data_IF_247487904024
#
_entry.id   IF_247487904024
#
_cell.length_a   1.000
_cell.length_b   1.000
_cell.length_c   1.000
_cell.angle_alpha   90.00
_cell.angle_beta   90.00
_cell.angle_gamma   90.00
#
_symmetry.space_group_name_H-M   'P 1'
#
loop_
_entity.id
_entity.type
_entity.pdbx_description
1 polymer ?
#
# COMPACT_ATOMS: atom_id res chain seq x y z
N UNK A 1 12.22 10.62 -15.44
CA UNK A 1 11.79 10.51 -16.40
C UNK A 1 12.11 12.06 -17.36
N UNK A 2 11.13 12.81 -16.84
CA UNK A 2 10.97 13.95 -17.58
C UNK A 2 11.96 15.01 -17.42
N UNK A 3 12.70 15.14 -16.53
CA UNK A 3 14.18 16.04 -16.62
C UNK A 3 15.11 15.53 -17.11
N UNK A 4 15.41 13.68 -16.95
CA UNK A 4 16.34 13.57 -18.15
C UNK A 4 16.08 13.66 -19.56
N UNK A 5 14.88 13.69 -20.36
CA UNK A 5 14.77 13.50 -21.23
C UNK A 5 14.99 14.91 -22.03
N UNK A 6 14.82 16.14 -20.86
CA UNK A 6 15.41 17.33 -21.35
C UNK A 6 16.91 17.64 -21.55
N UNK A 7 17.74 16.46 -21.12
CA UNK A 7 19.20 16.91 -20.71
C UNK A 7 19.43 15.88 -22.09
N UNK A 8 18.74 14.66 -22.04
CA UNK A 8 19.27 13.45 -23.10
C UNK A 8 18.79 13.35 -24.46
N UNK A 9 17.85 13.97 -24.44
CA UNK A 9 16.92 13.78 -25.55
C UNK A 9 16.03 15.54 -26.27
N UNK A 10 17.34 16.72 -25.84
CA UNK A 10 17.11 17.92 -25.69
C UNK A 10 15.16 18.02 -25.69
N UNK A 11 14.36 17.00 -24.98
CA UNK A 11 13.01 17.69 -24.31
C UNK A 11 12.01 16.89 -25.00
N UNK A 12 12.54 15.93 -25.87
CA UNK A 12 11.75 15.32 -27.04
C UNK A 12 11.27 13.72 -25.88
N UNK A 13 10.18 13.52 -26.14
CA UNK A 13 9.65 12.33 -25.48
C UNK A 13 10.35 10.87 -25.74
N UNK A 14 10.63 10.20 -24.47
CA UNK A 14 11.49 8.87 -25.20
C UNK A 14 10.34 7.88 -25.77
N UNK A 15 11.27 7.07 -27.16
CA UNK A 15 10.47 6.99 -27.73
C UNK A 15 10.38 4.82 -27.75
N UNK A 16 11.23 4.89 -27.13
CA UNK A 16 11.54 3.47 -26.27
C UNK A 16 11.55 2.94 -25.15
N UNK A 17 11.38 1.94 -24.34
CA UNK A 17 11.85 1.50 -22.80
C UNK A 17 13.10 1.92 -22.81
N UNK A 18 13.82 1.19 -23.17
CA UNK A 18 15.44 2.10 -22.99
C UNK A 18 15.88 3.43 -22.92
N UNK A 19 15.16 3.79 -23.69
CA UNK A 19 15.63 5.48 -23.99
C UNK A 19 14.58 5.93 -22.53
N UNK A 20 13.62 5.58 -22.17
CA UNK A 20 12.72 6.09 -21.08
C UNK A 20 13.60 5.62 -19.61
N UNK A 21 14.51 4.16 -19.82
CA UNK A 21 14.99 4.00 -18.75
C UNK A 21 15.89 4.67 -18.20
N UNK A 22 16.66 5.13 -19.64
CA UNK A 22 17.78 6.26 -19.43
C UNK A 22 17.74 7.92 -19.35
N UNK A 23 16.17 8.15 -19.35
CA UNK A 23 15.97 9.65 -19.17
C UNK A 23 15.62 9.80 -17.67
N UNK A 24 15.43 8.08 -17.08
CA UNK A 24 14.65 8.13 -15.96
C UNK A 24 16.16 8.21 -14.74
N UNK A 25 16.98 7.61 -15.46
CA UNK A 25 18.55 7.19 -14.44
C UNK A 25 19.49 8.60 -14.62
N UNK A 26 19.30 9.34 -15.46
CA UNK A 26 19.42 11.13 -15.65
C UNK A 26 18.76 12.11 -15.09
N UNK A 27 17.57 11.76 -15.00
CA UNK A 27 16.45 12.75 -14.36
C UNK A 27 16.46 12.19 -12.72
N UNK A 28 16.52 11.50 -12.20
CA UNK A 28 16.20 11.04 -10.83
C UNK A 28 17.36 11.72 -10.16
N UNK A 29 19.03 11.99 -10.27
CA UNK A 29 19.92 12.57 -9.35
C UNK A 29 19.79 14.27 -9.66
N UNK A 30 18.71 14.74 -11.12
CA UNK A 30 18.56 16.16 -10.99
C UNK A 30 17.46 16.27 -10.33
N UNK A 31 16.34 15.69 -10.16
CA UNK A 31 14.76 15.55 -9.50
C UNK A 31 15.17 15.78 -7.95
N UNK A 32 16.58 14.94 -7.34
CA UNK A 32 16.49 15.09 -5.96
C UNK A 32 17.62 15.73 -5.39
N UNK A 33 18.31 16.82 -6.40
CA UNK A 33 19.06 17.84 -6.17
C UNK A 33 17.78 18.98 -5.69
N UNK A 34 16.96 19.21 -6.74
CA UNK A 34 15.73 20.31 -6.62
C UNK A 34 15.09 19.83 -5.25
N UNK A 35 15.13 18.88 -4.96
CA UNK A 35 14.38 19.02 -3.13
C UNK A 35 15.43 19.25 -2.55
N UNK A 36 16.44 18.31 -2.41
CA UNK A 36 17.49 18.52 -1.44
C UNK A 36 18.06 20.12 -1.26
N UNK A 37 17.97 20.81 -2.36
CA UNK A 37 18.34 22.17 -2.20
C UNK A 37 17.06 23.06 -1.61
N UNK A 38 16.05 22.73 -2.33
CA UNK A 38 14.52 23.52 -1.97
C UNK A 38 14.90 23.49 0.25
N UNK A 39 14.40 22.34 0.12
CA UNK A 39 14.77 21.94 1.74
C UNK A 39 15.43 22.07 2.49
N UNK A 40 16.75 22.72 2.00
CA UNK A 40 18.33 22.57 2.99
C UNK A 40 17.78 24.02 3.17
N UNK A 41 17.27 25.33 2.87
CA UNK A 41 17.23 26.38 3.65
C UNK A 41 16.19 26.06 4.74
N UNK A 42 15.47 25.47 5.01
CA UNK A 42 14.59 24.77 6.03
C UNK A 42 15.32 24.15 7.39
N UNK A 43 16.37 23.51 7.18
CA UNK A 43 17.19 22.30 7.96
C UNK A 43 16.64 21.17 7.84
N UNK A 44 15.99 20.98 6.34
CA UNK A 44 15.08 19.55 6.23
C UNK A 44 16.16 19.10 5.64
N UNK A 45 16.02 17.41 6.31
CA UNK A 45 17.17 16.12 5.77
C UNK A 45 15.99 15.62 4.55
N UNK A 46 16.80 15.57 3.12
CA UNK A 46 15.61 14.26 2.34
C UNK A 46 16.87 13.13 2.15
N UNK A 47 15.50 12.34 2.08
CA UNK A 47 16.06 10.66 1.84
C UNK A 47 15.34 10.34 0.67
N UNK A 48 16.15 9.37 -0.35
CA UNK A 48 15.80 8.93 -1.72
C UNK A 48 15.05 7.66 -1.00
N UNK A 49 14.13 6.94 -1.84
CA UNK A 49 13.41 5.59 -1.85
C UNK A 49 12.99 5.66 -3.17
N UNK A 50 13.75 4.58 -4.03
CA UNK A 50 13.33 3.56 -5.36
C UNK A 50 12.62 2.42 -4.93
N UNK A 51 11.08 2.59 -4.75
CA UNK A 51 10.72 1.13 -4.79
C UNK A 51 9.80 0.59 -6.47
N UNK A 52 10.21 -0.62 -6.71
CA UNK A 52 9.16 -1.55 -7.26
C UNK A 52 7.75 -1.77 -7.13
N UNK A 53 6.73 -1.97 -8.13
CA UNK A 53 5.81 -2.31 -8.07
C UNK A 53 5.43 -3.53 -7.38
N UNK A 54 6.23 -4.67 -6.71
CA UNK A 54 6.28 -5.86 -6.49
C UNK A 54 6.68 -5.59 -4.81
N UNK A 55 6.65 -4.36 -4.57
CA UNK A 55 7.69 -3.98 -2.91
C UNK A 55 6.23 -4.16 -1.95
N UNK A 56 4.90 -4.07 -2.44
CA UNK A 56 3.51 -4.92 -1.70
C UNK A 56 3.57 -6.31 -1.97
N UNK A 57 3.83 -7.04 -2.63
CA UNK A 57 3.40 -8.23 -3.44
C UNK A 57 5.00 -9.66 -2.32
N UNK A 58 6.04 -8.97 -2.14
CA UNK A 58 6.69 -9.47 -1.16
C UNK A 58 7.41 -8.72 0.68
N UNK A 59 6.38 -9.52 1.54
CA UNK A 59 6.68 -9.24 2.61
C UNK A 59 7.68 -8.74 3.20
N UNK A 60 9.00 -9.76 2.82
CA UNK A 60 10.35 -8.88 3.50
C UNK A 60 10.95 -7.59 2.32
N UNK A 61 10.43 -7.41 1.39
CA UNK A 61 10.48 -6.19 1.02
C UNK A 61 9.87 -5.22 1.82
N UNK A 62 8.39 -5.00 2.01
CA UNK A 62 7.85 -4.71 2.31
C UNK A 62 8.22 -4.29 3.61
N UNK A 63 8.26 -5.04 4.53
CA UNK A 63 9.23 -4.87 5.82
C UNK A 63 10.02 -4.16 6.13
N UNK A 64 11.51 -4.56 5.28
CA UNK A 64 12.58 -3.56 5.08
C UNK A 64 11.93 -2.25 4.33
N UNK A 65 11.50 -1.76 3.56
CA UNK A 65 10.92 -0.77 3.35
C UNK A 65 10.57 -0.07 4.19
N UNK A 66 9.27 -0.45 5.25
CA UNK A 66 8.92 0.43 6.08
C UNK A 66 9.67 0.39 7.29
N UNK A 67 10.26 -0.22 7.42
CA UNK A 67 11.72 0.12 8.72
C UNK A 67 12.63 1.40 7.92
N UNK A 68 12.67 1.36 6.74
CA UNK A 68 13.83 2.18 6.31
C UNK A 68 12.87 3.57 6.67
N UNK A 69 11.49 3.60 5.96
CA UNK A 69 10.50 4.98 6.62
C UNK A 69 10.48 5.09 7.72
N UNK A 70 10.69 4.11 8.75
CA UNK A 70 9.96 4.39 9.99
C UNK A 70 11.57 5.09 10.55
N UNK A 71 12.78 4.67 10.24
CA UNK A 71 13.89 5.45 11.11
C UNK A 71 13.92 6.95 10.27
N UNK A 72 13.56 6.91 9.28
CA UNK A 72 13.92 8.68 8.74
C UNK A 72 13.04 9.21 9.05
N UNK A 73 11.67 9.22 9.06
CA UNK A 73 10.74 10.10 9.82
C UNK A 73 10.69 10.16 11.52
N UNK A 74 11.30 9.13 11.88
CA UNK A 74 11.32 9.21 13.20
C UNK A 74 12.89 10.41 13.58
N UNK A 75 13.61 10.40 12.63
CA UNK A 75 14.67 11.44 12.92
C UNK A 75 14.23 12.81 11.87
N UNK A 76 12.65 13.04 11.42
CA UNK A 76 12.41 14.31 10.97
C UNK A 76 13.04 14.34 9.41
N UNK A 77 13.15 13.49 8.60
CA UNK A 77 13.98 13.15 7.50
C UNK A 77 12.57 12.86 6.54
N UNK A 78 12.74 13.65 5.24
CA UNK A 78 11.70 14.10 4.60
C UNK A 78 11.94 12.61 3.15
N UNK A 79 11.25 11.54 3.21
CA UNK A 79 11.09 10.89 2.13
C UNK A 79 10.43 11.14 1.29
N UNK A 80 11.34 11.18 -0.29
CA UNK A 80 11.16 11.69 -1.12
C UNK A 80 11.46 9.56 -2.34
N UNK A 81 9.97 9.70 -2.69
CA UNK A 81 9.58 8.25 -3.54
C UNK A 81 9.11 8.46 -4.89
N UNK A 82 10.08 7.83 -5.37
CA UNK A 82 10.22 7.35 -6.65
C UNK A 82 9.81 5.84 -7.53
N UNK A 83 9.42 5.47 -8.30
CA UNK A 83 9.72 4.22 -8.87
C UNK A 83 11.02 3.95 -9.66
N UNK A 84 11.52 3.21 -9.23
CA UNK A 84 13.07 2.26 -9.91
C UNK A 84 12.96 1.78 -11.26
N UNK A 85 12.42 2.75 -11.92
CA UNK A 85 12.30 2.88 -13.55
C UNK A 85 13.41 2.06 -14.11
N UNK A 86 14.86 2.00 -13.48
CA UNK A 86 15.87 0.85 -14.37
C UNK A 86 16.00 -0.32 -14.44
N UNK A 87 14.76 -0.65 -13.22
CA UNK A 87 14.91 -1.83 -13.10
C UNK A 87 13.27 -2.69 -12.77
N UNK A 88 12.47 -1.97 -13.50
CA UNK A 88 10.80 -2.04 -13.59
C UNK A 88 11.03 -2.56 -15.02
N UNK A 89 10.53 -3.69 -15.28
CA UNK A 89 9.81 -4.68 -16.39
C UNK A 89 8.39 -4.04 -17.12
N UNK A 90 7.96 -3.54 -16.32
CA UNK A 90 6.57 -3.46 -16.68
C UNK A 90 6.45 -2.11 -17.54
N UNK A 91 6.22 -1.73 -18.41
CA UNK A 91 5.18 -0.81 -19.21
C UNK A 91 5.64 0.50 -18.39
N UNK A 92 6.21 1.08 -18.03
CA UNK A 92 6.37 2.81 -17.81
C UNK A 92 4.99 3.17 -17.87
N UNK A 93 4.01 3.11 -17.41
CA UNK A 93 2.55 3.47 -17.83
C UNK A 93 2.30 4.85 -16.74
N UNK A 94 2.10 5.93 -17.47
CA UNK A 94 1.70 7.61 -16.80
C UNK A 94 0.25 6.60 -15.80
N UNK A 95 0.31 6.74 -14.67
CA UNK A 95 -0.58 6.81 -13.69
C UNK A 95 -0.04 6.00 -12.70
N UNK A 96 1.22 5.50 -12.50
CA UNK A 96 1.87 4.32 -11.55
C UNK A 96 1.89 5.24 -10.80
N UNK A 97 2.47 6.77 -10.45
CA UNK A 97 2.53 7.45 -9.09
C UNK A 97 1.58 7.48 -8.25
N UNK A 98 0.68 7.05 -8.88
CA UNK A 98 -1.04 7.55 -7.82
C UNK A 98 -1.11 5.89 -7.36
N UNK A 99 -0.67 4.98 -7.60
CA UNK A 99 -1.24 3.77 -7.21
C UNK A 99 0.41 3.21 -6.51
N UNK A 100 1.57 3.94 -6.87
CA UNK A 100 2.72 4.11 -6.00
C UNK A 100 2.28 4.94 -4.70
N UNK A 101 1.86 6.32 -4.95
CA UNK A 101 1.20 6.57 -3.65
C UNK A 101 0.97 5.98 -1.94
N UNK A 102 -0.59 5.50 -2.94
CA UNK A 102 -1.02 4.71 -2.55
C UNK A 102 -0.60 3.28 -1.41
N UNK A 103 0.41 2.89 -2.42
CA UNK A 103 1.12 1.61 -1.94
C UNK A 103 2.06 2.40 -0.38
N UNK A 104 3.17 3.39 -0.80
CA UNK A 104 3.62 4.03 0.46
C UNK A 104 2.91 4.07 1.32
N UNK A 105 1.62 5.13 1.21
CA UNK A 105 0.55 5.18 2.32
C UNK A 105 0.43 4.03 3.16
N UNK A 106 0.12 2.94 2.23
CA UNK A 106 0.22 1.61 3.06
C UNK A 106 0.76 0.63 3.92
N UNK A 107 2.45 1.57 3.25
CA UNK A 107 3.72 0.74 3.55
C UNK A 107 3.55 1.59 4.91
N UNK A 108 3.59 2.77 5.22
CA UNK A 108 3.60 4.21 6.64
C UNK A 108 2.78 4.01 7.63
N UNK A 109 1.57 3.20 6.99
CA UNK A 109 0.29 3.16 8.19
C UNK A 109 -0.35 4.89 8.22
N UNK A 110 -0.26 5.47 6.62
CA UNK A 110 -0.32 6.98 6.52
C UNK A 110 -2.25 7.22 7.24
N UNK A 111 -1.91 8.10 7.65
CA UNK A 111 -3.58 8.99 7.68
C UNK A 111 -4.43 9.27 6.91
N UNK A 112 -3.96 10.18 5.88
CA UNK A 112 -4.52 10.41 4.56
C UNK A 112 -3.36 10.33 3.67
N UNK A 113 -4.23 10.48 2.59
CA UNK A 113 -2.95 10.03 0.93
C UNK A 113 -3.46 11.46 -0.21
N UNK A 114 -2.62 12.52 -0.07
CA UNK A 114 -2.99 13.44 -1.44
C UNK A 114 -2.68 13.17 -2.27
N UNK A 115 -3.53 12.96 -3.83
CA UNK A 115 -2.81 13.67 -4.95
C UNK A 115 -3.26 15.06 -5.04
N UNK A 116 -2.11 15.54 -6.02
CA UNK A 116 -2.23 16.75 -6.43
C UNK A 116 -2.19 16.67 -7.95
N UNK A 117 -3.32 17.61 -8.42
CA UNK A 117 -2.99 17.04 -9.78
C UNK A 117 -3.06 18.51 -10.62
N UNK A 118 -3.74 18.56 -11.96
CA UNK A 118 -4.19 19.78 -12.92
C UNK A 118 -5.27 19.73 -12.91
N UNK A 119 -6.28 18.97 -12.59
CA UNK A 119 -7.95 19.18 -12.49
C UNK A 119 -7.96 20.01 -10.96
N UNK A 120 -8.97 19.99 -11.09
CA UNK A 120 -9.76 20.21 -9.04
C UNK A 120 -10.53 19.28 -8.44
N UNK A 121 -10.77 17.92 -9.28
CA UNK A 121 -11.27 16.72 -8.58
C UNK A 121 -12.23 15.99 -9.50
N UNK A 122 -13.29 15.21 -8.81
CA UNK A 122 -13.49 14.30 -9.83
C UNK A 122 -15.13 15.02 -9.73
N UNK A 123 -15.62 15.65 -11.35
CA UNK A 123 -16.85 15.95 -11.68
C UNK A 123 -18.14 15.25 -11.41
N UNK A 124 -19.44 15.52 -11.37
CA UNK A 124 -20.33 14.64 -11.50
C UNK A 124 -20.96 15.67 -13.45
N UNK A 125 -21.73 15.05 -14.19
CA UNK A 125 -21.81 16.08 -15.49
C UNK A 125 -20.34 16.25 -15.86
N UNK A 126 -19.55 15.91 -16.01
CA UNK A 126 -18.06 16.32 -16.76
C UNK A 126 -18.61 16.92 -17.97
N UNK A 127 -17.67 18.69 -18.36
CA UNK A 127 -18.28 19.01 -19.68
C UNK A 127 -19.46 19.66 -20.13
N UNK A 128 -20.27 19.16 -19.04
CA UNK A 128 -21.60 20.08 -19.65
C UNK A 128 -22.08 20.95 -18.52
N UNK A 129 -22.92 21.83 -19.17
CA UNK A 129 -23.16 23.30 -18.12
C UNK A 129 -23.82 23.21 -17.09
N UNK A 130 -24.11 21.92 -16.42
CA UNK A 130 -24.42 21.84 -14.91
C UNK A 130 -23.12 20.97 -14.11
N UNK A 131 -22.07 21.07 -14.67
CA UNK A 131 -20.93 19.92 -13.94
C UNK A 131 -20.83 20.27 -12.61
N UNK A 132 -20.76 19.76 -11.47
CA UNK A 132 -20.84 19.86 -9.96
C UNK A 132 -19.15 19.11 -9.54
N UNK A 133 -18.75 19.72 -8.77
CA UNK A 133 -17.47 19.29 -8.54
C UNK A 133 -17.78 18.48 -7.36
N UNK A 134 -17.43 17.18 -6.90
CA UNK A 134 -17.72 16.28 -5.76
C UNK A 134 -16.71 16.69 -4.97
N UNK A 135 -17.82 17.15 -3.33
CA UNK A 135 -16.58 17.38 -2.77
C UNK A 135 -16.18 16.00 -1.86
N UNK A 136 -17.19 14.84 -1.45
CA UNK A 136 -17.12 13.90 -0.81
C UNK A 136 -17.76 12.73 -1.19
N UNK A 137 -16.23 10.98 -1.47
CA UNK A 137 -17.25 10.08 -1.74
C UNK A 137 -16.59 9.30 -0.82
N UNK A 138 -17.94 8.93 -0.07
CA UNK A 138 -17.88 7.59 0.50
C UNK A 138 -17.73 6.07 -0.08
N UNK A 139 -18.03 5.90 -1.48
CA UNK A 139 -17.96 4.59 -1.78
C UNK A 139 -18.09 4.49 -3.12
N UNK A 140 -17.01 4.20 -3.95
CA UNK A 140 -16.56 3.90 -5.33
C UNK A 140 -17.24 2.75 -5.91
N UNK A 141 -18.33 2.83 -6.34
CA UNK A 141 -19.43 2.08 -6.87
C UNK A 141 -19.36 2.59 -8.50
N UNK A 142 -20.39 1.47 -9.05
CA UNK A 142 -21.05 1.81 -10.66
C UNK A 142 -21.17 3.12 -11.08
N UNK A 143 -21.73 3.97 -10.49
CA UNK A 143 -22.25 4.96 -10.62
C UNK A 143 -21.19 6.26 -10.42
N UNK A 144 -20.07 6.19 -9.27
CA UNK A 144 -18.53 7.05 -9.97
C UNK A 144 -17.65 5.89 -11.22
N UNK A 145 -17.78 5.39 -11.37
CA UNK A 145 -17.11 4.49 -12.84
C UNK A 145 -18.28 5.14 -13.57
N UNK A 146 -18.84 5.30 -13.70
CA UNK A 146 -19.37 5.69 -14.56
C UNK A 146 -19.29 6.92 -15.16
N UNK A 147 -18.60 7.90 -14.24
CA UNK A 147 -18.58 9.16 -14.47
C UNK A 147 -17.35 9.30 -15.14
N UNK A 148 -16.24 8.49 -14.97
CA UNK A 148 -15.20 8.05 -15.68
C UNK A 148 -14.98 7.41 -16.71
N UNK A 149 -15.94 7.01 -17.14
CA UNK A 149 -16.09 6.68 -18.51
C UNK A 149 -16.28 7.91 -19.67
N UNK A 150 -17.26 8.87 -19.18
CA UNK A 150 -17.61 9.90 -19.61
C UNK A 150 -16.28 11.07 -20.04
N UNK A 151 -15.26 10.98 -19.20
CA UNK A 151 -14.12 11.97 -19.02
C UNK A 151 -13.44 11.50 -20.10
N UNK A 152 -13.25 10.27 -20.84
CA UNK A 152 -12.18 9.92 -21.90
C UNK A 152 -11.94 10.75 -23.39
N UNK A 153 -11.56 11.92 -22.91
CA UNK A 153 -10.99 13.10 -23.71
C UNK A 153 -10.09 12.85 -24.35
N UNK A 154 -9.43 12.94 -25.49
CA UNK A 154 -8.77 12.25 -26.31
C UNK A 154 -7.18 12.43 -26.27
N UNK A 155 -6.83 12.57 -24.91
CA UNK A 155 -5.43 13.17 -24.75
C UNK A 155 -4.81 12.62 -23.35
N UNK A 156 -5.54 11.99 -22.63
CA UNK A 156 -5.03 11.81 -21.08
C UNK A 156 -4.80 9.94 -20.84
N UNK A 157 -3.77 9.44 -21.31
CA UNK A 157 -3.45 8.70 -21.09
C UNK A 157 -3.07 8.22 -19.61
N UNK A 158 -3.82 7.92 -18.65
CA UNK A 158 -3.90 7.63 -17.08
C UNK A 158 -4.79 8.64 -16.27
N UNK A 159 -5.45 9.92 -16.61
CA UNK A 159 -5.59 10.86 -16.11
C UNK A 159 -6.59 10.31 -14.44
N UNK A 160 -7.88 11.14 -14.44
CA UNK A 160 -8.83 10.20 -13.95
C UNK A 160 -8.86 9.30 -13.39
N UNK A 161 -8.97 8.13 -14.12
CA UNK A 161 -9.39 6.69 -14.21
C UNK A 161 -8.15 5.90 -13.14
N UNK A 162 -6.89 6.63 -13.34
CA UNK A 162 -5.53 6.26 -12.24
C UNK A 162 -5.88 6.55 -10.89
N UNK A 163 -6.47 8.02 -10.75
CA UNK A 163 -6.53 8.69 -9.14
C UNK A 163 -7.65 7.64 -9.05
N UNK A 164 -8.96 7.21 -9.53
CA UNK A 164 -10.13 6.57 -8.77
C UNK A 164 -9.80 5.07 -9.00
N UNK A 165 -8.72 4.33 -9.40
CA UNK A 165 -8.17 3.12 -9.02
C UNK A 165 -7.73 3.49 -7.88
N UNK A 166 -6.30 4.23 -7.71
CA UNK A 166 -5.68 4.26 -6.70
C UNK A 166 -6.87 4.62 -5.28
N UNK A 167 -7.59 6.05 -5.65
CA UNK A 167 -8.75 5.70 -4.27
C UNK A 167 -9.34 4.47 -3.78
N UNK A 168 -9.87 3.25 -4.98
CA UNK A 168 -10.33 2.14 -4.60
C UNK A 168 -9.52 1.62 -3.52
N UNK A 169 -8.13 1.87 -3.69
CA UNK A 169 -7.09 0.78 -3.58
C UNK A 169 -6.74 1.52 -2.11
N UNK A 170 -6.59 2.99 -1.60
CA UNK A 170 -7.20 3.52 -0.60
C UNK A 170 -7.53 3.21 0.51
N UNK A 171 -9.19 3.42 -0.08
CA UNK A 171 -10.51 2.98 1.28
C UNK A 171 -10.41 1.72 1.61
N UNK A 172 -9.77 0.83 0.24
CA UNK A 172 -9.63 -0.92 0.79
C UNK A 172 -8.51 -0.83 1.75
N UNK A 173 -7.60 0.01 2.22
CA UNK A 173 -6.70 -0.22 2.86
C UNK A 173 -6.80 1.00 4.11
N UNK A 174 -8.32 1.68 4.16
CA UNK A 174 -8.71 2.45 5.08
C UNK A 174 -8.23 3.83 5.37
N UNK A 175 -7.83 4.57 4.73
CA UNK A 175 -7.00 5.42 4.03
C UNK A 175 -7.59 6.64 3.22
N UNK A 176 -8.27 7.51 3.89
CA UNK A 176 -8.57 8.70 3.11
C UNK A 176 -7.49 9.15 1.89
N UNK A 177 -8.27 9.52 0.36
CA UNK A 177 -7.41 9.54 -0.35
C UNK A 177 -8.20 11.03 -0.86
N UNK A 178 -7.54 12.03 -1.10
CA UNK A 178 -7.99 13.77 -1.41
C UNK A 178 -7.07 13.88 -2.66
N UNK A 179 -8.17 13.81 -3.36
CA UNK A 179 -7.90 14.94 -4.91
C UNK A 179 -7.30 16.24 -4.96
N UNK A 180 -6.47 16.99 -5.27
CA UNK A 180 -6.30 18.62 -4.88
C UNK A 180 -6.10 19.40 -5.81
N UNK A 181 -6.22 20.22 -6.26
CA UNK A 181 -5.75 20.57 -7.25
C UNK A 181 -4.54 21.20 -7.49
N UNK A 182 -3.45 21.00 -7.91
CA UNK A 182 -1.75 21.59 -7.60
C UNK A 182 -1.31 23.02 -8.57
N UNK A 183 -2.18 23.62 -9.41
CA UNK A 183 -2.26 24.79 -9.79
C UNK A 183 -2.76 25.97 -8.74
N UNK A 184 -3.18 25.27 -7.70
CA UNK A 184 -3.43 26.43 -6.46
C UNK A 184 -2.35 26.29 -5.39
N UNK A 185 -1.93 27.48 -5.26
CA UNK A 185 -0.24 28.22 -4.54
C UNK A 185 -0.34 27.12 -2.71
N UNK A 186 -1.62 27.10 -2.31
CA UNK A 186 -1.92 26.91 -1.42
C UNK A 186 -2.93 25.30 -0.96
N UNK A 187 -3.19 25.25 -2.22
CA UNK A 187 -3.99 24.13 -1.88
C UNK A 187 -3.84 22.85 -0.80
N UNK A 188 -3.34 22.25 -0.49
CA UNK A 188 -2.83 21.22 0.61
C UNK A 188 -2.85 22.33 2.02
N UNK A 189 -2.26 23.12 2.11
CA UNK A 189 -2.22 24.06 3.12
C UNK A 189 -3.58 24.36 3.65
N UNK A 190 -4.75 24.75 2.62
CA UNK A 190 -5.62 25.88 2.93
C UNK A 190 -6.66 24.20 3.17
N UNK A 191 -6.49 23.39 2.16
CA UNK A 191 -7.27 22.23 2.90
C UNK A 191 -7.02 21.20 3.96
N UNK A 192 -5.86 21.61 4.86
CA UNK A 192 -5.29 20.77 5.91
C UNK A 192 -5.64 21.98 7.13
N UNK A 193 -5.30 22.96 7.09
CA UNK A 193 -5.47 23.72 8.27
C UNK A 193 -6.29 24.83 7.88
N UNK A 194 -7.24 25.20 7.44
CA UNK A 194 -8.54 25.96 6.79
C UNK A 194 -9.80 24.84 7.01
N UNK A 195 -9.53 23.52 6.29
CA UNK A 195 -11.07 23.28 6.05
C UNK A 195 -11.74 23.51 4.72
N UNK A 196 -11.11 24.48 3.87
CA UNK A 196 -11.43 24.86 2.95
C UNK A 196 -11.50 23.66 1.66
N UNK A 197 -12.68 22.92 1.07
CA UNK A 197 -13.00 21.84 0.23
C UNK A 197 -12.79 22.04 -0.99
N UNK A 198 -11.50 22.81 -1.45
CA UNK A 198 -11.25 22.98 -3.05
C UNK A 198 -10.44 21.12 -3.17
N UNK A 199 -11.84 20.60 -3.92
CA UNK A 199 -11.24 18.98 -4.27
C UNK A 199 -12.36 17.82 -3.85
N UNK A 200 -11.70 16.82 -3.75
CA UNK A 200 -12.85 15.71 -3.56
C UNK A 200 -11.57 14.72 -2.50
N UNK A 201 -12.88 14.21 -1.74
CA UNK A 201 -12.40 13.72 -0.84
C UNK A 201 -12.77 11.93 -0.94
N UNK A 202 -12.02 11.16 -0.93
CA UNK A 202 -13.10 9.81 -0.80
C UNK A 202 -12.19 9.20 0.73
N UNK A 203 -13.72 8.73 1.24
CA UNK A 203 -13.31 8.64 2.61
C UNK A 203 -14.30 6.70 2.63
N UNK A 204 -14.09 6.57 3.95
CA UNK A 204 -14.69 5.30 3.92
C UNK A 204 -15.27 5.40 5.66
N UNK A 205 -16.52 5.05 6.11
CA UNK A 205 -16.39 4.40 7.33
C UNK A 205 -16.07 3.15 7.95
N UNK A 206 -15.77 2.94 7.27
CA UNK A 206 -14.62 1.82 8.34
C UNK A 206 -13.57 1.34 9.02
N UNK A 207 -13.25 0.91 9.83
CA UNK A 207 -12.28 1.02 10.95
C UNK A 207 -10.60 0.75 9.96
N UNK A 208 -10.24 2.19 10.24
CA UNK A 208 -8.66 1.90 9.86
C UNK A 208 -7.90 0.19 10.02
N UNK A 209 -7.94 -0.06 11.24
CA UNK A 209 -7.47 -1.49 11.43
C UNK A 209 -8.05 -2.97 10.99
N UNK A 210 -9.35 -2.94 10.81
CA UNK A 210 -10.16 -3.96 9.29
C UNK A 210 -9.60 -3.92 8.67
N UNK A 211 -9.43 -2.71 7.60
CA UNK A 211 -8.96 -2.33 6.05
C UNK A 211 -7.82 -2.39 5.52
N UNK A 212 -6.45 -2.30 6.57
CA UNK A 212 -5.17 -2.59 6.93
C UNK A 212 -4.58 -4.09 6.94
N UNK A 213 -5.76 -5.09 7.68
CA UNK A 213 -5.44 -6.41 7.50
C UNK A 213 -6.08 -6.74 6.53
N UNK A 214 -7.49 -6.38 6.05
CA UNK A 214 -7.23 -6.99 4.84
C UNK A 214 -6.68 -6.60 3.44
N UNK A 215 -5.99 -5.75 3.59
CA UNK A 215 -4.93 -5.41 2.40
C UNK A 215 -3.61 -5.92 2.66
N UNK A 216 -3.17 -6.12 3.54
CA UNK A 216 -2.01 -7.29 3.99
C UNK A 216 -2.03 -8.36 3.49
N UNK A 217 -3.77 -8.96 4.17
CA UNK A 217 -4.13 -10.24 3.36
C UNK A 217 -4.09 -10.36 2.25
N UNK A 218 -4.55 -9.35 1.28
CA UNK A 218 -5.05 -9.35 -0.32
C UNK A 218 -3.81 -9.70 -1.15
N UNK A 219 -2.99 -8.99 -0.72
CA UNK A 219 -1.61 -9.15 -1.49
C UNK A 219 -0.25 -9.97 -1.21
N UNK A 220 -0.04 -10.60 0.02
CA UNK A 220 0.94 -11.80 0.48
C UNK A 220 0.22 -12.98 -0.57
N UNK A 221 1.11 -13.83 -1.43
CA UNK A 221 1.08 -15.14 -1.63
C UNK A 221 1.39 -15.94 -0.41
N UNK A 222 0.24 -16.80 -0.30
CA UNK A 222 0.13 -17.53 0.74
C UNK A 222 2.04 -18.72 0.42
N UNK A 223 2.75 -18.70 1.19
CA UNK A 223 3.28 -19.55 1.09
C UNK A 223 3.52 -20.50 1.81
N UNK A 224 2.47 -20.68 2.62
CA UNK A 224 2.54 -21.65 3.49
C UNK A 224 0.94 -22.77 4.27
N UNK A 225 0.24 -23.67 4.16
CA UNK A 225 -0.78 -24.37 4.65
C UNK A 225 -0.33 -25.18 6.12
N UNK A 226 -1.53 -24.54 6.69
CA UNK A 226 -1.79 -25.08 8.34
C UNK A 226 -3.07 -25.68 8.52
N UNK A 227 -3.03 -26.92 8.93
CA UNK A 227 -4.19 -27.96 9.27
C UNK A 227 -4.42 -27.38 10.91
N UNK A 228 -5.32 -26.66 11.59
CA UNK A 228 -5.76 -26.61 12.74
C UNK A 228 -7.31 -27.19 13.20
N UNK A 229 -7.27 -27.49 14.70
CA UNK A 229 -8.41 -28.00 14.95
C UNK A 229 -9.38 -26.92 15.19
N UNK A 230 -10.27 -27.73 15.65
CA UNK A 230 -12.14 -27.20 15.63
C UNK A 230 -11.99 -25.81 16.94
N UNK A 231 -11.14 -26.67 17.79
CA UNK A 231 -10.78 -25.32 18.62
C UNK A 231 -10.22 -24.19 18.58
N UNK A 232 -9.45 -24.07 17.43
CA UNK A 232 -9.05 -22.96 16.91
C UNK A 232 -9.58 -22.43 16.05
N UNK A 233 -10.39 -23.11 15.59
CA UNK A 233 -11.10 -22.68 13.63
C UNK A 233 -12.32 -21.60 14.94
N UNK A 234 -13.08 -22.11 15.77
CA UNK A 234 -13.72 -21.32 16.91
C UNK A 234 -13.01 -19.99 17.55
N UNK A 235 -11.67 -20.15 17.89
CA UNK A 235 -11.01 -19.34 18.58
C UNK A 235 -10.66 -18.19 18.02
N UNK A 236 -10.73 -18.24 16.28
CA UNK A 236 -9.89 -17.48 15.37
C UNK A 236 -11.69 -16.63 15.08
N UNK A 237 -12.49 -17.42 14.57
CA UNK A 237 -13.63 -17.15 14.14
C UNK A 237 -14.21 -15.58 15.51
N UNK A 238 -14.04 -16.09 16.49
CA UNK A 238 -14.50 -15.28 18.14
C UNK A 238 -13.89 -14.19 18.04
N UNK A 239 -12.46 -13.95 17.19
CA UNK A 239 -11.87 -12.89 17.54
C UNK A 239 -10.16 -13.21 17.81
N UNK A 240 -10.10 -14.78 18.40
CA UNK A 240 -8.79 -14.82 19.52
C UNK A 240 -7.74 -15.40 18.17
N UNK A 241 -6.51 -15.62 19.28
CA UNK A 241 -5.27 -15.53 18.47
C UNK A 241 -5.18 -17.05 18.23
N UNK A 242 -4.28 -17.73 16.89
CA UNK A 242 -3.63 -19.13 17.53
C UNK A 242 -2.55 -19.36 17.99
N UNK A 243 -3.18 -20.26 19.02
CA UNK A 243 -1.92 -20.93 19.88
C UNK A 243 -1.34 -22.32 19.30
N UNK A 244 -0.24 -22.57 19.84
CA UNK A 244 0.85 -23.61 19.29
C UNK A 244 -0.13 -25.31 19.90
N UNK A 245 -0.97 -25.22 20.51
CA UNK A 245 -1.91 -26.14 21.22
C UNK A 245 -2.90 -26.37 19.76
N UNK A 246 -3.62 -25.97 18.99
CA UNK A 246 -4.41 -25.73 18.04
C UNK A 246 -3.98 -26.01 16.39
N UNK A 247 -2.47 -26.30 16.55
CA UNK A 247 -1.65 -26.77 15.55
C UNK A 247 -1.80 -28.00 15.12
N UNK A 248 -2.28 -28.85 13.94
CA UNK A 248 -2.76 -30.31 13.74
C UNK A 248 -1.34 -30.70 13.04
N UNK A 249 -0.87 -29.82 11.94
CA UNK A 249 -0.50 -30.37 10.67
C UNK A 249 0.41 -29.50 9.97
N UNK A 250 1.48 -29.17 9.23
CA UNK A 250 1.97 -27.65 8.23
C UNK A 250 2.26 -28.99 6.96
N UNK A 251 1.38 -28.25 5.95
CA UNK A 251 1.71 -29.24 4.73
C UNK A 251 2.62 -28.66 3.73
N UNK A 252 3.05 -27.18 4.24
CA UNK A 252 4.60 -27.06 3.37
C UNK A 252 5.06 -26.08 4.53
N UNK A 253 6.33 -26.20 4.31
CA UNK A 253 7.64 -25.48 5.14
C UNK A 253 7.17 -23.84 4.59
N UNK A 254 7.43 -23.09 5.76
CA UNK A 254 7.55 -21.61 5.25
C UNK A 254 8.45 -21.09 6.90
N UNK A 255 9.01 -19.33 6.47
CA UNK A 255 9.35 -18.97 7.38
C UNK A 255 8.90 -18.11 8.33
N UNK A 256 9.01 -17.76 9.69
CA UNK A 256 8.78 -16.75 10.36
C UNK A 256 8.54 -15.80 9.42
N UNK A 257 7.09 -15.00 9.63
CA UNK A 257 6.52 -13.78 8.97
C UNK A 257 5.71 -14.50 8.00
N UNK A 258 5.59 -15.30 7.55
CA UNK A 258 5.22 -16.08 6.00
C UNK A 258 3.64 -15.92 6.21
N UNK A 259 2.81 -15.52 5.18
CA UNK A 259 1.42 -15.71 4.97
C UNK A 259 1.32 -17.38 4.66
N UNK A 260 0.79 -17.44 5.97
CA UNK A 260 -0.03 -18.90 5.54
C UNK A 260 -1.69 -19.20 5.43
N UNK A 261 -2.02 -20.00 4.63
CA UNK A 261 -3.31 -20.71 4.86
C UNK A 261 -3.74 -21.55 6.07
N UNK A 262 -5.01 -21.24 7.25
CA UNK A 262 -5.42 -21.85 7.67
C UNK A 262 -6.43 -22.95 7.29
N UNK A 263 -6.47 -24.29 7.69
CA UNK A 263 -7.54 -24.91 7.29
C UNK A 263 -7.81 -25.76 8.10
N UNK A 264 -9.77 -25.93 8.39
CA UNK A 264 -9.79 -27.37 9.02
C UNK A 264 -10.71 -27.95 8.31
N UNK A 265 -10.20 -28.98 8.43
CA UNK A 265 -10.25 -30.37 7.33
C UNK A 265 -9.95 -29.93 6.23
N UNK A 266 -11.14 -30.04 4.96
CA UNK A 266 -10.89 -29.58 3.36
C UNK A 266 -11.13 -27.76 3.25
N UNK A 267 -11.54 -27.20 4.66
CA UNK A 267 -11.82 -25.78 4.45
C UNK A 267 -10.97 -24.81 5.00
N UNK A 268 -11.10 -24.18 3.94
CA UNK A 268 -10.32 -22.69 4.35
C UNK A 268 -10.88 -21.90 4.86
N UNK A 269 -10.33 -21.60 6.36
CA UNK A 269 -10.69 -20.90 7.23
C UNK A 269 -10.58 -19.49 7.40
N UNK A 270 -9.26 -19.25 6.85
CA UNK A 270 -8.88 -17.78 6.51
C UNK A 270 -6.98 -18.26 5.80
N UNK A 271 -6.68 -16.87 6.44
CA UNK A 271 -4.74 -16.76 6.23
C UNK A 271 -4.81 -16.05 7.69
N UNK A 272 -3.67 -15.98 8.14
CA UNK A 272 -2.69 -15.76 9.00
C UNK A 272 -1.45 -15.23 8.74
N UNK A 273 -0.56 -14.23 9.28
CA UNK A 273 0.85 -13.93 9.00
C UNK A 273 1.55 -14.90 10.59
N UNK A 274 2.44 -15.69 10.09
CA UNK A 274 2.89 -16.49 11.06
C UNK A 274 4.31 -16.21 11.90
N UNK A 275 3.95 -16.46 13.67
CA UNK A 275 5.05 -16.08 14.04
C UNK A 275 6.49 -16.86 14.35
N UNK A 276 6.23 -17.77 13.65
CA UNK A 276 7.18 -18.82 14.52
C UNK A 276 7.43 -19.53 12.64
N UNK A 277 8.68 -20.23 12.21
CA UNK A 277 8.99 -21.04 11.20
C UNK A 277 8.53 -21.96 11.33
N UNK A 278 7.82 -23.13 9.87
CA UNK A 278 7.73 -24.53 10.09
C UNK A 278 8.71 -25.14 10.76
N UNK A 279 9.63 -25.34 11.09
CA UNK A 279 10.99 -26.31 11.80
C UNK A 279 10.31 -26.07 13.39
N UNK A 280 10.43 -24.78 13.53
CA UNK A 280 10.06 -24.39 15.34
C UNK A 280 8.63 -24.66 15.76
N UNK A 281 7.44 -24.36 14.86
CA UNK A 281 6.25 -24.94 14.96
C UNK A 281 6.21 -26.58 15.23
N UNK A 282 6.95 -27.79 14.39
CA UNK A 282 7.21 -28.68 14.39
C UNK A 282 7.36 -29.35 15.68
N UNK A 283 8.21 -28.46 16.37
CA UNK A 283 8.57 -28.74 18.19
C UNK A 283 7.71 -28.02 19.15
N UNK A 284 7.15 -27.11 18.67
CA UNK A 284 6.23 -27.26 19.95
C UNK A 284 4.93 -27.20 19.49
N UNK A 285 4.26 -27.66 18.60
CA UNK A 285 2.95 -27.94 18.32
C UNK A 285 2.40 -28.94 19.25
N UNK A 286 0.81 -27.97 19.45
CA UNK A 286 0.08 -29.25 20.75
C UNK A 286 0.99 -29.22 22.81
N UNK A 287 1.86 -28.22 22.52
CA UNK A 287 2.17 -27.45 23.50
C UNK A 287 1.61 -26.28 23.96
N UNK A 288 1.59 -26.19 25.69
CA UNK A 288 1.15 -24.83 25.63
C UNK A 288 2.21 -23.88 26.07
N UNK A 289 1.60 -22.36 25.89
CA UNK A 289 2.55 -21.33 25.17
C UNK A 289 3.39 -21.57 26.31
N UNK A 290 3.64 -21.60 27.49
CA UNK A 290 4.40 -21.42 28.68
C UNK A 290 5.78 -22.15 28.90
N UNK A 291 5.46 -23.19 27.80
CA UNK A 291 6.18 -24.27 27.53
C UNK A 291 7.24 -23.72 26.05
N UNK A 292 7.19 -23.18 25.26
CA UNK A 292 7.68 -22.23 24.15
C UNK A 292 9.13 -21.81 24.34
N UNK A 293 9.33 -20.91 25.31
CA UNK A 293 10.69 -20.71 25.67
C UNK A 293 11.52 -21.78 25.73
N UNK A 294 10.62 -22.78 26.75
CA UNK A 294 11.88 -24.07 27.29
C UNK A 294 12.04 -24.66 26.19
N UNK A 295 11.53 -24.71 25.30
CA UNK A 295 11.73 -25.79 23.89
C UNK A 295 12.48 -25.40 22.96
N UNK A 296 12.35 -24.23 22.87
CA UNK A 296 13.12 -22.96 21.62
C UNK A 296 14.59 -22.38 22.24
N UNK A 297 13.97 -22.13 22.86
CA UNK A 297 15.82 -21.43 24.22
C UNK A 297 14.86 -19.92 23.43
N UNK A 298 14.12 -19.93 22.90
CA UNK A 298 13.75 -18.03 22.75
C UNK A 298 12.08 -18.23 22.46
N UNK A 299 11.65 -16.66 22.82
CA UNK A 299 10.06 -16.49 22.52
C UNK A 299 9.90 -15.50 21.43
N UNK A 300 8.85 -15.59 20.27
CA UNK A 300 8.29 -14.36 19.49
C UNK A 300 6.67 -14.45 20.23
N UNK A 301 6.32 -13.87 21.64
CA UNK A 301 4.65 -14.29 22.17
C UNK A 301 4.55 -15.57 22.21
N UNK A 302 3.11 -15.82 22.63
CA UNK A 302 2.60 -16.88 22.99
C UNK A 302 1.81 -17.64 21.96
N UNK A 303 1.78 -16.91 20.90
CA UNK A 303 0.92 -17.21 20.00
C UNK A 303 1.26 -17.41 18.54
N UNK A 304 0.80 -18.50 17.63
CA UNK A 304 1.55 -18.79 16.52
C UNK A 304 1.00 -17.82 15.41
N UNK A 305 -0.27 -17.27 15.57
CA UNK A 305 -0.89 -16.13 14.71
C UNK A 305 -1.44 -15.02 16.02
N UNK A 306 -1.13 -13.36 15.87
CA UNK A 306 -2.16 -13.00 16.66
C UNK A 306 -3.29 -12.74 15.82
N UNK A 307 -4.10 -12.22 16.92
CA UNK A 307 -5.96 -11.99 16.53
C UNK A 307 -5.89 -11.08 15.80
N UNK A 308 -4.80 -9.80 15.51
CA UNK A 308 -4.77 -8.62 14.81
C UNK A 308 -3.89 -9.08 13.24
N UNK A 309 -3.35 -10.36 12.82
CA UNK A 309 -2.70 -10.93 12.02
C UNK A 309 -3.48 -12.37 11.75
N UNK A 310 -4.56 -12.18 11.89
CA UNK A 310 -5.57 -12.85 11.04
C UNK A 310 -6.99 -12.40 10.51
N UNK A 311 -7.11 -13.16 8.73
CA UNK A 311 -8.81 -13.00 8.28
C UNK A 311 -9.27 -14.21 7.60
N UNK A 312 -10.41 -14.25 8.54
CA UNK A 312 -11.45 -15.25 8.06
C UNK A 312 -11.94 -15.44 6.37
N UNK A 313 -12.38 -16.43 6.01
CA UNK A 313 -12.84 -16.63 4.86
C UNK A 313 -13.36 -15.59 4.07
N UNK A 314 -14.83 -15.96 5.31
CA UNK A 314 -16.07 -15.01 5.19
C UNK A 314 -16.25 -13.58 5.45
N UNK A 315 -14.51 -12.87 5.03
CA UNK A 315 -14.88 -11.51 5.33
C UNK A 315 -13.92 -11.18 3.67
N UNK A 316 -14.00 -12.21 2.82
CA UNK A 316 -13.47 -12.10 1.53
C UNK A 316 -13.98 -11.27 1.04
#
# INVERSE_FOLDING_TARGET
VGAGARYFLNGEKPASLEQKQACASIGQPVLMSIYKDYYNSGGILVGQILLTGDVITNRERFLNARNTFQELLKKSVLPIVNENDTTSVEEIKFGDNDNLAVNVAGIIDADACFIMTDVDGLYQNYGKENQELLKTVDKIDESVEKLIVNEKSRFSTGGMFSKINAAKKSLALGIPLVILPAHSENSLRDYVLKKRISGTTFQTGKSKVKAKKKWIFLHFRETGKIQIDEGAKEALLKGKSLLSVGIKEIASPFERGSVVGLYYQEEKIGKGIINYSSADILKIKGLSSDKIESVLGYTNGSEMIHRNNFIATAVF
#
